data_IF_534606100259
#
_entry.id   IF_534606100259
#
_cell.length_a   1.000
_cell.length_b   1.000
_cell.length_c   1.000
_cell.angle_alpha   90.00
_cell.angle_beta   90.00
_cell.angle_gamma   90.00
#
_symmetry.space_group_name_H-M   'P 1'
#
loop_
_entity.id
_entity.type
_entity.pdbx_description
1 polymer ?
#
# COMPACT_ATOMS: atom_id res chain seq x y z
N UNK A 1 -20.26 2.20 26.71
CA UNK A 1 -19.34 3.96 26.89
C UNK A 1 -18.82 3.62 25.04
N UNK A 2 -19.08 4.42 24.30
CA UNK A 2 -18.17 4.68 23.34
C UNK A 2 -16.77 5.19 23.38
N UNK A 3 -15.58 3.62 22.76
CA UNK A 3 -14.46 4.90 22.79
C UNK A 3 -14.24 4.93 21.94
N UNK A 4 -13.32 6.23 21.68
CA UNK A 4 -12.60 7.52 20.69
C UNK A 4 -12.58 6.13 19.53
N UNK A 5 -11.64 5.02 19.32
CA UNK A 5 -11.99 4.20 18.22
C UNK A 5 -13.12 3.87 17.62
N UNK A 6 -14.21 3.65 18.32
CA UNK A 6 -15.22 3.17 17.76
C UNK A 6 -16.26 4.38 17.65
N UNK A 7 -15.94 5.38 17.91
CA UNK A 7 -16.63 6.98 17.32
C UNK A 7 -15.69 6.74 15.75
N UNK A 8 -14.44 6.96 15.89
CA UNK A 8 -13.59 7.35 14.76
C UNK A 8 -13.65 6.47 13.45
N UNK A 9 -14.00 4.79 14.17
CA UNK A 9 -14.24 4.44 13.39
C UNK A 9 -15.85 3.98 12.60
N UNK A 10 -16.73 4.65 13.41
CA UNK A 10 -17.97 4.59 12.62
C UNK A 10 -17.99 5.79 11.53
N UNK A 11 -17.42 6.93 11.95
CA UNK A 11 -17.27 8.26 11.25
C UNK A 11 -16.92 7.86 9.67
N UNK A 12 -15.82 7.03 9.81
CA UNK A 12 -14.95 6.45 8.68
C UNK A 12 -15.42 6.11 7.50
N UNK A 13 -16.69 4.80 8.33
CA UNK A 13 -17.51 3.98 7.44
C UNK A 13 -18.81 4.57 6.66
N UNK A 14 -19.08 6.45 6.81
CA UNK A 14 -20.03 6.82 6.30
C UNK A 14 -20.01 7.68 4.92
N UNK A 15 -20.41 6.79 4.26
CA UNK A 15 -20.36 6.94 2.39
C UNK A 15 -20.16 8.62 2.06
N UNK A 16 -20.57 9.61 3.16
CA UNK A 16 -20.57 10.86 2.47
C UNK A 16 -19.17 11.27 2.88
N UNK A 17 -18.97 10.94 4.20
CA UNK A 17 -17.33 11.23 4.58
C UNK A 17 -16.52 11.02 3.87
N UNK A 18 -16.42 9.73 3.45
CA UNK A 18 -15.79 8.70 2.47
C UNK A 18 -15.90 9.52 1.09
N UNK A 19 -16.53 9.64 0.40
CA UNK A 19 -16.68 10.97 -0.72
C UNK A 19 -16.22 12.46 -0.35
N UNK A 20 -16.40 12.40 0.55
CA UNK A 20 -15.69 14.34 1.03
C UNK A 20 -14.25 13.90 1.09
N UNK A 21 -13.85 12.66 1.94
CA UNK A 21 -12.26 12.65 2.31
C UNK A 21 -11.51 11.70 0.75
N UNK A 22 -12.04 11.78 -0.13
CA UNK A 22 -11.64 11.37 -1.19
C UNK A 22 -11.38 12.17 -2.28
N UNK A 23 -12.56 13.04 -2.47
CA UNK A 23 -12.42 14.48 -2.96
C UNK A 23 -11.81 15.44 -2.39
N UNK A 24 -11.68 16.62 -3.52
CA UNK A 24 -11.55 18.27 -3.03
C UNK A 24 -10.40 18.23 -1.63
N UNK A 25 -10.58 19.07 -0.55
CA UNK A 25 -9.46 19.31 0.62
C UNK A 25 -9.74 17.81 1.23
N UNK A 26 -9.83 16.99 0.80
CA UNK A 26 -9.94 15.92 2.15
C UNK A 26 -8.73 14.70 1.23
N UNK A 27 -8.71 15.07 -0.23
CA UNK A 27 -7.61 14.29 -0.60
C UNK A 27 -6.32 14.86 -0.79
N UNK A 28 -6.25 16.29 -0.45
CA UNK A 28 -4.79 16.95 -0.02
C UNK A 28 -4.30 16.36 1.43
N UNK A 29 -5.13 16.31 2.11
CA UNK A 29 -5.25 15.50 3.47
C UNK A 29 -4.36 14.55 3.79
N UNK A 30 -5.05 13.40 2.61
CA UNK A 30 -4.48 12.01 2.25
C UNK A 30 -3.76 11.52 1.85
N UNK A 31 -2.94 12.72 1.12
CA UNK A 31 -1.47 13.21 0.56
C UNK A 31 -0.38 12.98 1.26
N UNK A 32 -0.56 13.76 2.60
CA UNK A 32 -0.02 14.15 3.40
C UNK A 32 0.65 12.89 4.06
N UNK A 33 -0.08 11.41 4.11
CA UNK A 33 0.11 10.16 4.53
C UNK A 33 0.19 9.18 3.60
N UNK A 34 0.13 9.14 2.12
CA UNK A 34 0.03 8.57 1.21
C UNK A 34 0.25 9.20 -0.01
N UNK A 35 1.67 8.31 -0.78
CA UNK A 35 1.81 9.41 -1.88
C UNK A 35 0.93 9.18 -3.24
N UNK A 36 0.51 8.13 -3.11
CA UNK A 36 -0.78 8.01 -4.33
C UNK A 36 -1.68 6.81 -4.81
N UNK A 37 -2.40 6.64 -5.33
CA UNK A 37 -2.90 5.36 -5.88
C UNK A 37 -2.31 4.83 -7.11
N UNK A 38 -1.11 5.21 -7.89
CA UNK A 38 -0.50 4.86 -9.13
C UNK A 38 0.71 4.59 -8.46
N UNK A 39 1.25 3.35 -9.44
CA UNK A 39 2.98 2.91 -9.42
C UNK A 39 3.76 4.50 -9.19
N UNK A 40 3.09 5.17 -10.33
CA UNK A 40 3.96 6.64 -10.62
C UNK A 40 4.04 7.33 -9.78
N UNK A 41 2.87 7.50 -8.91
CA UNK A 41 3.29 8.33 -7.97
C UNK A 41 3.90 8.16 -6.62
N UNK A 42 3.68 6.82 -6.50
CA UNK A 42 5.01 6.30 -5.32
C UNK A 42 6.42 6.68 -5.96
N UNK A 43 6.74 5.85 -6.91
CA UNK A 43 7.99 6.31 -7.50
C UNK A 43 8.25 8.05 -7.19
N UNK A 44 7.40 8.51 -8.01
CA UNK A 44 7.53 9.88 -7.53
C UNK A 44 8.13 10.44 -6.42
N UNK A 45 6.61 10.10 -5.36
CA UNK A 45 7.35 10.58 -3.83
C UNK A 45 8.41 9.92 -2.76
N UNK A 46 8.87 8.62 -3.67
CA UNK A 46 10.15 8.18 -3.60
C UNK A 46 11.31 8.84 -3.92
N UNK A 47 11.58 9.18 -5.20
CA UNK A 47 12.64 10.61 -5.50
C UNK A 47 12.30 11.63 -4.78
N UNK A 48 11.60 12.24 -4.58
CA UNK A 48 11.57 13.30 -3.73
C UNK A 48 12.09 12.81 -2.38
N UNK A 49 11.98 11.89 -1.76
CA UNK A 49 12.58 11.22 -0.40
C UNK A 49 13.56 10.93 -0.70
N UNK A 50 14.48 10.15 -1.48
CA UNK A 50 15.66 10.18 -2.01
C UNK A 50 16.25 11.53 -2.18
N UNK A 51 16.29 12.62 -2.74
CA UNK A 51 16.64 13.42 -3.51
C UNK A 51 16.85 14.46 -2.11
N UNK A 52 16.28 13.55 -0.44
CA UNK A 52 16.44 14.62 0.69
C UNK A 52 17.75 13.65 1.08
N UNK A 53 18.57 12.60 0.85
CA UNK A 53 19.52 11.75 0.90
C UNK A 53 18.78 10.52 2.02
N UNK A 54 17.34 10.67 2.35
CA UNK A 54 16.71 9.56 3.24
C UNK A 54 17.13 8.77 2.34
N UNK A 55 16.85 6.79 2.37
CA UNK A 55 16.41 5.85 1.71
C UNK A 55 14.73 5.26 1.94
N UNK A 56 13.75 5.80 1.07
CA UNK A 56 12.67 5.53 0.98
C UNK A 56 12.04 3.62 0.97
N UNK A 57 11.13 4.08 1.71
CA UNK A 57 10.29 2.53 1.89
C UNK A 57 8.99 2.64 1.51
N UNK A 58 8.65 1.96 0.10
CA UNK A 58 7.19 2.59 -0.16
C UNK A 58 6.41 0.77 0.17
N UNK A 59 5.29 0.88 0.75
CA UNK A 59 4.40 0.14 1.08
C UNK A 59 3.19 0.18 0.42
N UNK A 60 2.77 -1.14 -0.18
CA UNK A 60 1.49 -0.95 -1.25
C UNK A 60 0.47 -1.52 -0.18
N UNK A 61 -0.54 -0.66 -0.38
CA UNK A 61 -2.10 -0.53 0.44
C UNK A 61 -2.88 -1.30 -0.76
N UNK A 62 -2.72 -2.58 -0.17
CA UNK A 62 -3.81 -3.87 -1.00
C UNK A 62 -5.14 -4.05 0.14
N UNK A 63 -6.06 -4.49 -0.25
CA UNK A 63 -7.08 -5.18 0.48
C UNK A 63 -7.05 -6.31 1.22
N UNK A 64 -7.89 -6.86 1.82
CA UNK A 64 -7.28 -7.79 2.72
C UNK A 64 -7.73 -9.09 1.87
N UNK A 65 -6.73 -10.17 1.60
CA UNK A 65 -6.58 -11.15 0.48
C UNK A 65 -7.38 -12.56 1.36
N UNK A 66 -8.14 -12.46 0.80
CA UNK A 66 -9.10 -14.13 1.18
C UNK A 66 -9.41 -15.03 0.03
N UNK A 67 -8.35 -14.44 -1.20
CA UNK A 67 -8.27 -16.02 -2.24
C UNK A 67 -6.94 -15.83 -2.85
N UNK A 68 -6.77 -17.26 -3.52
CA UNK A 68 -5.53 -17.49 -3.69
C UNK A 68 -5.30 -16.50 -5.12
N UNK A 69 -6.41 -16.27 -5.85
CA UNK A 69 -6.17 -14.96 -7.11
C UNK A 69 -5.60 -13.88 -6.61
N UNK A 70 -6.10 -13.80 -5.44
CA UNK A 70 -5.67 -12.30 -5.05
C UNK A 70 -4.82 -11.90 -3.96
N UNK A 71 -4.12 -13.13 -3.82
CA UNK A 71 -2.27 -13.19 -3.62
C UNK A 71 -1.87 -13.14 -4.64
N UNK A 72 -2.17 -13.83 -5.89
CA UNK A 72 -1.16 -13.66 -6.89
C UNK A 72 -1.44 -11.93 -7.41
N UNK A 73 -2.46 -11.70 -7.43
CA UNK A 73 -2.53 -10.10 -8.19
C UNK A 73 -1.71 -9.10 -7.03
N UNK A 74 -2.00 -9.38 -6.15
CA UNK A 74 -0.73 -9.07 -5.40
C UNK A 74 0.88 -8.84 -5.26
N UNK A 75 1.27 -10.25 -5.38
CA UNK A 75 2.34 -10.33 -5.89
C UNK A 75 2.99 -9.89 -7.05
N UNK A 76 1.78 -10.03 -8.34
CA UNK A 76 2.24 -9.16 -9.17
C UNK A 76 2.18 -7.74 -9.71
N UNK A 77 2.05 -6.81 -8.34
CA UNK A 77 1.86 -5.56 -8.05
C UNK A 77 3.57 -5.35 -7.48
N UNK A 78 3.71 -6.52 -6.16
CA UNK A 78 5.39 -6.08 -5.55
C UNK A 78 6.37 -6.17 -6.53
N UNK A 79 6.23 -7.24 -7.73
CA UNK A 79 6.22 -7.41 -9.02
C UNK A 79 7.14 -6.54 -9.92
N UNK A 80 6.23 -5.65 -10.07
CA UNK A 80 6.12 -4.77 -10.83
C UNK A 80 6.71 -3.51 -10.30
N UNK A 81 6.54 -3.02 -9.42
CA UNK A 81 7.11 -2.11 -8.05
C UNK A 81 8.76 -2.48 -8.31
N UNK A 82 9.13 -3.46 -7.68
CA UNK A 82 10.63 -4.04 -7.80
C UNK A 82 11.28 -4.42 -8.97
N UNK A 83 10.23 -4.16 -10.18
CA UNK A 83 11.15 -4.23 -11.21
C UNK A 83 11.56 -2.89 -11.69
N UNK A 84 10.35 -1.35 -11.27
CA UNK A 84 10.18 -0.36 -11.51
C UNK A 84 11.95 0.41 -10.51
N UNK A 85 11.62 0.10 -9.24
CA UNK A 85 12.57 0.17 -8.91
C UNK A 85 13.98 -0.07 -8.85
N UNK A 86 14.35 -0.97 -9.43
CA UNK A 86 15.50 -1.68 -10.18
C UNK A 86 15.58 -0.91 -11.67
N UNK A 87 14.71 -0.82 -12.65
CA UNK A 87 14.84 0.36 -13.95
C UNK A 87 15.46 1.73 -13.63
N UNK A 88 14.98 2.15 -12.48
CA UNK A 88 15.02 3.47 -12.32
C UNK A 88 16.69 3.60 -11.40
N UNK A 89 16.86 2.21 -11.09
CA UNK A 89 18.18 2.76 -9.77
C UNK A 89 18.25 3.20 -8.66
N UNK A 90 16.83 3.54 -7.93
CA UNK A 90 16.30 4.16 -7.04
C UNK A 90 16.77 3.46 -5.47
N UNK A 91 17.37 4.12 -4.78
CA UNK A 91 17.56 3.62 -3.52
C UNK A 91 16.57 3.23 -2.62
N UNK A 92 15.47 2.49 -3.00
CA UNK A 92 14.58 2.54 -2.48
C UNK A 92 14.16 0.97 -1.41
N UNK A 93 13.06 0.70 -0.77
CA UNK A 93 13.14 -0.52 -0.13
C UNK A 93 11.22 -0.74 -0.22
N UNK A 94 10.72 -2.23 -0.26
CA UNK A 94 9.60 -2.62 -0.21
C UNK A 94 9.20 -2.94 1.03
N UNK A 95 8.38 -3.08 1.76
CA UNK A 95 7.73 -3.35 3.34
C UNK A 95 6.16 -4.35 2.39
N UNK A 96 6.50 -5.56 2.79
CA UNK A 96 5.73 -6.39 2.55
C UNK A 96 4.76 -7.12 3.51
N UNK A 97 3.52 -7.67 3.24
CA UNK A 97 2.83 -7.98 4.45
C UNK A 97 2.41 -9.41 4.00
N UNK A 98 2.69 -10.86 4.53
CA UNK A 98 2.12 -12.04 4.33
C UNK A 98 0.81 -12.50 4.45
N UNK A 99 0.29 -11.16 5.19
CA UNK A 99 -1.14 -11.61 5.49
C UNK A 99 -1.54 -11.91 3.15
N UNK A 100 -0.95 -10.28 2.79
CA UNK A 100 -1.51 -10.16 1.50
C UNK A 100 -1.10 -10.73 0.57
N UNK A 101 -0.41 -11.99 0.92
CA UNK A 101 0.56 -13.21 0.22
C UNK A 101 -0.52 -14.64 0.49
N UNK A 102 -1.50 -14.63 1.11
CA UNK A 102 -2.22 -15.30 1.55
C UNK A 102 -1.77 -16.17 2.96
N UNK A 103 -0.95 -15.34 3.55
CA UNK A 103 -0.16 -16.03 5.06
C UNK A 103 -1.70 -17.28 5.47
N UNK A 104 -2.69 -16.75 5.73
CA UNK A 104 -3.76 -17.08 6.35
C UNK A 104 -4.84 -17.80 5.45
N UNK A 105 -4.51 -18.31 4.22
CA UNK A 105 -5.00 -19.09 3.23
C UNK A 105 -4.00 -20.37 3.19
N UNK A 106 -2.90 -20.86 2.84
CA UNK A 106 -1.81 -21.55 2.82
C UNK A 106 -0.46 -21.16 2.59
N UNK A 107 0.02 -21.00 3.86
CA UNK A 107 1.37 -20.73 4.37
C UNK A 107 3.08 -21.42 3.48
N UNK A 108 2.67 -22.35 3.01
CA UNK A 108 3.68 -22.82 1.88
C UNK A 108 3.83 -21.98 0.31
N UNK A 109 2.15 -22.25 -0.06
CA UNK A 109 2.13 -21.11 -1.13
C UNK A 109 2.53 -19.66 -0.98
N UNK A 110 2.44 -18.95 0.67
CA UNK A 110 2.56 -17.70 0.42
C UNK A 110 4.30 -17.57 0.64
N UNK A 111 4.47 -18.40 0.70
CA UNK A 111 6.04 -18.48 1.35
C UNK A 111 6.50 -18.89 -0.24
N UNK A 112 6.28 -19.58 -0.98
CA UNK A 112 6.40 -19.92 -2.81
C UNK A 112 5.99 -18.66 -3.53
N UNK A 113 5.35 -18.02 -3.15
CA UNK A 113 4.61 -16.56 -3.59
C UNK A 113 5.79 -15.27 -3.65
N UNK A 114 6.36 -15.41 -2.43
CA UNK A 114 7.31 -14.67 -1.74
C UNK A 114 8.70 -14.78 -2.11
N UNK A 115 9.26 -15.93 -2.85
CA UNK A 115 10.75 -16.54 -2.83
C UNK A 115 10.43 -16.43 -4.65
N UNK A 116 9.28 -16.10 -5.51
CA UNK A 116 9.24 -16.13 -7.05
C UNK A 116 9.49 -14.96 -7.40
#
# INVERSE_FOLDING_TARGET
MVTWRALVLTVARDPWVQNLLTHGAGRALARRFVAGETLAEGLAAARAIAATGARPMLDYLGEAVTTHAAAEEAAQVYRTLLAALQAEGLPATVSLKASQFGLDLDPDRCAALVES
#
